data_IF_894164297514
#
_entry.id   IF_894164297514
#
_cell.length_a   1.000
_cell.length_b   1.000
_cell.length_c   1.000
_cell.angle_alpha   90.00
_cell.angle_beta   90.00
_cell.angle_gamma   90.00
#
_symmetry.space_group_name_H-M   'P 1'
#
loop_
_entity.id
_entity.type
_entity.pdbx_description
1 polymer ?
#
# COMPACT_ATOMS: atom_id res chain seq x y z
N UNK A 1 -0.08 -1.22 12.69
CA UNK A 1 0.15 -0.41 11.47
C UNK A 1 0.90 -2.08 10.63
N UNK A 2 1.00 -2.12 9.79
CA UNK A 2 1.37 -3.03 8.83
C UNK A 2 2.51 -2.42 7.74
N UNK A 3 3.44 -2.49 7.62
CA UNK A 3 4.36 -1.61 6.33
C UNK A 3 4.67 -3.00 5.42
N UNK A 4 4.03 -3.20 4.35
CA UNK A 4 4.44 -3.98 3.40
C UNK A 4 5.88 -4.24 3.12
N UNK A 5 6.16 -2.97 2.80
CA UNK A 5 7.77 -3.56 2.67
C UNK A 5 8.57 -3.96 3.94
N UNK A 6 8.51 -3.34 5.12
CA UNK A 6 8.61 -4.22 6.29
C UNK A 6 8.40 -5.77 6.25
N UNK A 7 7.65 -6.02 6.31
CA UNK A 7 7.31 -7.82 5.96
C UNK A 7 7.44 -8.65 4.95
N UNK A 8 7.88 -7.77 3.66
CA UNK A 8 8.39 -8.33 2.63
C UNK A 8 9.99 -8.94 2.99
N UNK A 9 10.54 -7.69 3.59
CA UNK A 9 12.49 -7.63 3.79
C UNK A 9 12.61 -8.04 5.13
N UNK A 10 12.10 -7.57 5.79
CA UNK A 10 12.35 -7.83 7.33
C UNK A 10 12.37 -9.05 7.76
N UNK A 11 10.60 -9.86 7.74
CA UNK A 11 10.27 -10.86 8.15
C UNK A 11 10.25 -12.19 6.79
N UNK A 12 10.13 -11.82 5.56
CA UNK A 12 10.41 -12.94 4.67
C UNK A 12 11.50 -12.87 4.28
N UNK A 13 12.45 -11.69 4.07
CA UNK A 13 13.68 -12.15 3.13
C UNK A 13 13.78 -12.29 1.55
N UNK A 14 12.42 -11.90 1.40
CA UNK A 14 11.47 -12.43 0.02
C UNK A 14 11.57 -10.62 -0.85
N UNK A 15 11.31 -11.49 -2.27
CA UNK A 15 11.20 -10.31 -3.10
C UNK A 15 9.44 -10.95 -4.15
N UNK A 16 8.84 -9.88 -4.67
CA UNK A 16 7.48 -9.96 -5.21
C UNK A 16 7.65 -11.02 -6.01
N UNK A 17 7.25 -12.28 -6.37
CA UNK A 17 7.20 -12.94 -7.05
C UNK A 17 6.07 -14.04 -6.88
N UNK A 18 4.71 -14.45 -7.85
CA UNK A 18 3.64 -15.47 -7.52
C UNK A 18 3.77 -16.35 -7.13
N UNK A 19 3.33 -16.38 -5.28
CA UNK A 19 3.49 -17.44 -4.96
C UNK A 19 4.14 -17.19 -3.66
N UNK A 20 4.49 -15.67 -3.55
CA UNK A 20 5.28 -15.13 -2.21
C UNK A 20 4.17 -15.08 -1.00
N UNK A 21 4.79 -15.12 0.39
CA UNK A 21 4.17 -15.60 1.68
C UNK A 21 3.38 -14.14 2.39
N UNK A 22 4.27 -13.21 1.13
CA UNK A 22 3.38 -11.52 2.15
C UNK A 22 2.25 -11.41 2.39
N UNK A 23 1.09 -12.16 1.29
CA UNK A 23 0.13 -11.61 1.31
C UNK A 23 -0.59 -12.82 2.50
N UNK A 24 -0.12 -14.19 2.75
CA UNK A 24 -0.67 -14.63 3.90
C UNK A 24 -0.06 -14.23 5.33
N UNK A 25 1.14 -13.54 5.15
CA UNK A 25 1.34 -13.16 6.43
C UNK A 25 0.61 -11.71 6.90
N UNK A 26 0.04 -10.56 5.84
CA UNK A 26 -0.68 -9.82 5.36
C UNK A 26 -1.89 -9.98 6.58
N UNK A 27 -2.84 -11.27 5.59
CA UNK A 27 -3.75 -11.69 6.05
C UNK A 27 -4.05 -12.45 7.70
N UNK A 28 -2.52 -12.97 7.94
CA UNK A 28 -2.99 -13.30 9.51
C UNK A 28 -2.41 -12.60 10.45
N UNK A 29 -1.94 -11.20 10.22
CA UNK A 29 -2.16 -10.17 11.00
C UNK A 29 -2.80 -9.33 10.71
N UNK A 30 -3.78 -9.21 9.63
CA UNK A 30 -5.75 -8.89 9.79
C UNK A 30 -6.56 -9.61 10.50
N UNK A 31 -6.69 -10.75 10.56
CA UNK A 31 -7.17 -11.38 11.33
C UNK A 31 -6.71 -11.42 12.96
N UNK A 32 -5.16 -11.66 13.25
CA UNK A 32 -5.22 -11.62 14.46
C UNK A 32 -5.71 -10.05 14.77
N UNK A 33 -5.67 -8.91 14.49
CA UNK A 33 -6.30 -7.97 14.80
C UNK A 33 -7.80 -7.88 14.96
N UNK A 34 -8.24 -8.27 14.24
CA UNK A 34 -9.68 -8.39 14.58
C UNK A 34 -10.43 -9.01 15.66
N UNK A 35 -9.40 -10.40 15.54
CA UNK A 35 -9.67 -11.04 17.01
C UNK A 35 -9.64 -10.42 17.71
N UNK A 36 -8.60 -9.00 18.07
CA UNK A 36 -8.29 -8.55 19.02
C UNK A 36 -9.41 -7.01 19.31
N UNK A 37 -10.15 -7.00 18.03
CA UNK A 37 -10.93 -5.38 17.79
C UNK A 37 -10.01 -4.24 17.74
N UNK A 38 -8.97 -4.33 16.99
CA UNK A 38 -7.99 -3.36 16.91
C UNK A 38 -7.92 -3.15 15.03
N UNK A 39 -7.64 -1.93 15.26
CA UNK A 39 -7.63 -1.29 13.77
C UNK A 39 -6.53 -1.53 13.41
N UNK A 40 -6.32 -1.82 11.61
CA UNK A 40 -5.28 -2.17 10.94
C UNK A 40 -5.04 -1.05 10.06
N UNK A 41 -4.21 -0.39 9.84
CA UNK A 41 -3.45 0.51 8.93
C UNK A 41 -2.52 -0.68 7.74
N UNK A 42 -2.71 -1.21 6.84
CA UNK A 42 -2.07 -1.42 6.01
C UNK A 42 -1.50 -0.15 4.62
N UNK A 43 -0.48 -0.45 4.67
CA UNK A 43 0.09 0.34 4.11
C UNK A 43 1.54 0.20 3.00
N UNK A 44 1.63 0.41 1.56
CA UNK A 44 2.64 0.36 1.05
C UNK A 44 2.52 0.44 -0.47
N UNK A 45 3.06 -0.53 -1.93
CA UNK A 45 2.53 -0.77 -2.96
C UNK A 45 2.01 -2.14 -3.39
N UNK A 46 0.77 -1.95 -3.36
CA UNK A 46 -0.10 -3.36 -2.81
C UNK A 46 -0.81 -3.41 -4.26
N UNK A 47 0.07 -3.90 -5.53
CA UNK A 47 0.03 -4.26 -6.73
C UNK A 47 -1.08 -5.18 -6.36
N UNK A 48 -2.77 -5.17 -6.97
CA UNK A 48 -3.71 -6.23 -6.93
C UNK A 48 -3.07 -7.31 -7.75
N UNK A 49 -2.23 -7.54 -8.57
CA UNK A 49 -1.37 -8.33 -9.11
C UNK A 49 -0.46 -9.42 -8.62
N UNK A 50 -0.41 -9.23 -7.53
CA UNK A 50 0.18 -9.82 -6.49
C UNK A 50 -0.23 -10.01 -5.22
N UNK A 51 -1.16 -8.96 -5.20
CA UNK A 51 -1.75 -8.89 -3.36
C UNK A 51 -3.59 -9.25 -3.28
N UNK A 52 -3.39 -9.71 -4.77
CA UNK A 52 -5.20 -9.95 -4.59
C UNK A 52 -5.50 -10.56 -3.72
N UNK A 53 -4.97 -11.78 -2.88
CA UNK A 53 -5.53 -12.63 -2.11
C UNK A 53 -6.05 -12.08 -0.68
N UNK A 54 -5.09 -10.79 -0.50
CA UNK A 54 -5.64 -9.64 0.48
C UNK A 54 -6.65 -9.14 0.03
N UNK A 55 -7.05 -8.13 -1.21
CA UNK A 55 -7.94 -7.74 -1.25
C UNK A 55 -9.10 -8.70 -1.15
N UNK A 56 -9.57 -9.86 -1.34
CA UNK A 56 -10.40 -10.80 -1.93
C UNK A 56 -10.72 -11.45 0.05
N UNK A 57 -9.62 -11.14 0.88
CA UNK A 57 -9.45 -11.10 2.19
C UNK A 57 -9.89 -10.20 3.09
N UNK A 58 -9.94 -8.79 2.45
CA UNK A 58 -10.67 -7.92 3.45
C UNK A 58 -11.90 -7.68 2.60
N UNK A 59 -12.27 -7.98 1.86
CA UNK A 59 -13.43 -7.57 1.21
C UNK A 59 -14.77 -7.26 2.02
N UNK A 60 -14.72 -8.48 2.99
CA UNK A 60 -16.62 -8.43 3.59
C UNK A 60 -16.02 -7.69 5.26
N UNK A 61 -14.74 -6.98 4.88
CA UNK A 61 -14.55 -6.00 6.33
C UNK A 61 -14.96 -4.38 6.10
N UNK A 62 -14.92 -3.65 7.27
CA UNK A 62 -15.26 -2.29 7.16
C UNK A 62 -13.38 -1.33 6.64
N UNK A 63 -13.87 -1.59 5.37
CA UNK A 63 -12.10 -1.23 5.16
C UNK A 63 -12.17 0.50 4.25
N UNK A 64 -11.51 1.21 4.50
CA UNK A 64 -11.28 2.35 4.10
C UNK A 64 -9.95 2.26 3.06
N UNK A 65 -10.06 2.68 2.11
CA UNK A 65 -8.98 2.09 0.75
C UNK A 65 -8.96 3.21 0.18
N UNK A 66 -7.39 3.92 0.61
CA UNK A 66 -6.66 5.09 0.29
C UNK A 66 -5.66 5.20 -1.07
N UNK A 67 -5.93 6.06 -1.94
CA UNK A 67 -4.55 5.91 -3.07
C UNK A 67 -3.76 6.93 -2.98
N UNK A 68 -2.84 6.89 -2.63
CA UNK A 68 -1.53 7.97 -2.40
C UNK A 68 -1.73 8.64 -4.21
N UNK A 69 -1.89 9.19 -4.31
CA UNK A 69 -2.13 10.22 -5.81
C UNK A 69 -0.50 10.83 -5.53
N UNK A 70 0.42 10.53 -6.85
CA UNK A 70 1.19 11.22 -6.83
C UNK A 70 1.79 10.91 -8.42
N UNK A 71 2.98 11.94 -8.95
CA UNK A 71 3.07 11.98 -10.15
C UNK A 71 4.52 11.52 -10.12
N UNK A 72 4.90 11.01 -11.55
CA UNK A 72 6.19 10.26 -11.64
C UNK A 72 7.38 11.14 -11.39
N UNK A 73 7.06 12.49 -11.43
CA UNK A 73 8.26 13.75 -11.09
C UNK A 73 8.37 13.62 -9.51
N UNK A 74 6.80 13.84 -8.74
CA UNK A 74 7.14 13.84 -7.34
C UNK A 74 7.97 12.65 -6.93
N UNK A 75 7.61 11.39 -7.37
CA UNK A 75 8.54 10.20 -7.61
C UNK A 75 9.83 9.89 -7.16
N UNK A 76 9.87 10.73 -9.09
CA UNK A 76 11.69 10.99 -8.60
C UNK A 76 12.03 12.06 -8.24
N UNK A 77 11.42 13.28 -7.32
CA UNK A 77 11.97 13.75 -6.37
C UNK A 77 12.56 13.64 -5.23
N UNK A 78 11.26 12.51 -4.83
CA UNK A 78 11.23 12.04 -3.91
C UNK A 78 12.63 10.36 -3.36
N UNK A 79 12.93 9.79 -4.53
CA UNK A 79 13.79 9.08 -4.88
C UNK A 79 15.19 9.23 -4.92
N UNK A 80 15.55 10.61 -5.34
CA UNK A 80 16.77 11.66 -5.27
C UNK A 80 17.06 11.73 -3.75
N UNK A 81 16.23 11.64 -2.84
CA UNK A 81 16.56 12.01 -1.49
C UNK A 81 16.63 10.22 -0.82
N UNK A 82 17.05 9.29 -1.08
CA UNK A 82 17.38 8.69 -0.59
C UNK A 82 19.02 7.95 -1.38
N UNK A 83 19.50 7.33 0.55
CA UNK A 83 20.63 7.12 0.16
C UNK A 83 21.46 6.27 -0.74
N UNK A 84 20.64 5.23 -1.03
CA UNK A 84 20.74 4.76 -2.78
C UNK A 84 19.50 5.07 -3.58
N UNK A 85 19.87 5.82 -4.44
CA UNK A 85 18.60 6.38 -5.34
C UNK A 85 18.02 5.40 -6.41
N UNK A 86 17.20 4.20 -6.68
CA UNK A 86 17.22 3.88 -7.90
C UNK A 86 17.32 4.72 -9.23
N UNK A 87 17.47 4.40 -10.71
CA UNK A 87 17.57 5.17 -11.95
C UNK A 87 16.49 5.22 -12.43
N UNK A 88 16.75 6.22 -13.02
CA UNK A 88 15.02 7.17 -13.74
C UNK A 88 14.50 5.95 -14.83
N UNK A 89 15.18 4.83 -15.33
CA UNK A 89 15.17 3.76 -15.95
C UNK A 89 14.44 2.95 -15.25
N UNK A 90 14.58 2.44 -13.88
CA UNK A 90 14.22 1.43 -12.99
C UNK A 90 12.76 1.47 -12.44
N UNK A 91 12.65 3.46 -12.46
CA UNK A 91 10.93 3.85 -11.91
C UNK A 91 10.44 4.10 -13.14
N UNK A 92 10.72 4.28 -14.16
CA UNK A 92 10.03 4.30 -15.15
C UNK A 92 9.25 2.67 -15.30
N UNK A 93 10.17 1.85 -15.17
CA UNK A 93 10.16 0.73 -15.81
C UNK A 93 8.86 -0.12 -15.05
N UNK A 94 8.81 0.68 -13.63
CA UNK A 94 8.02 -0.58 -12.39
C UNK A 94 6.74 1.16 -12.19
N UNK A 95 6.57 1.95 -13.26
CA UNK A 95 5.89 3.03 -12.57
C UNK A 95 4.58 2.48 -13.66
N UNK A 96 3.43 2.65 -13.07
CA UNK A 96 1.96 2.32 -13.38
C UNK A 96 1.35 3.70 -13.31
N UNK A 97 0.75 4.07 -14.43
CA UNK A 97 0.63 5.47 -14.55
C UNK A 97 -1.14 6.10 -14.15
N UNK A 98 -1.83 4.60 -13.58
CA UNK A 98 -3.18 4.67 -13.10
C UNK A 98 -3.27 3.67 -11.77
N UNK A 99 -1.83 3.55 -11.30
CA UNK A 99 -1.95 2.87 -10.08
C UNK A 99 -1.87 1.43 -10.40
N UNK A 100 -2.46 0.98 -11.51
CA UNK A 100 -2.72 -0.85 -11.85
C UNK A 100 -3.72 -1.10 -12.36
N UNK A 101 -4.29 -2.47 -11.89
CA UNK A 101 -5.28 -2.87 -12.02
C UNK A 101 -6.37 -2.62 -11.01
N UNK A 102 -7.74 -1.99 -11.44
CA UNK A 102 -8.31 -1.76 -10.47
C UNK A 102 -8.79 -2.36 -9.21
N UNK A 103 -8.66 -2.04 -8.26
CA UNK A 103 -9.70 -2.73 -7.08
C UNK A 103 -10.77 -3.36 -6.75
N UNK A 104 -10.97 -4.64 -6.14
CA UNK A 104 -12.75 -4.72 -5.99
C UNK A 104 -13.15 -3.89 -4.85
N UNK A 105 -12.79 -3.16 -4.38
CA UNK A 105 -12.94 -1.81 -3.73
C UNK A 105 -13.36 -0.78 -3.49
N UNK A 106 -13.94 -0.04 -3.29
CA UNK A 106 -14.11 1.45 -3.31
C UNK A 106 -12.70 2.16 -3.25
N UNK A 107 -11.90 2.93 -3.62
CA UNK A 107 -10.79 3.58 -3.28
C UNK A 107 -11.11 5.19 -3.68
N UNK A 108 -10.35 6.20 -2.50
CA UNK A 108 -10.32 7.31 -2.43
C UNK A 108 -9.23 7.87 -2.88
N UNK A 109 -8.89 8.58 -3.91
CA UNK A 109 -7.66 9.04 -4.41
C UNK A 109 -7.47 10.53 -3.89
N UNK A 110 -6.48 10.27 -3.37
CA UNK A 110 -6.68 11.79 -2.63
C UNK A 110 -5.54 12.97 -3.67
N UNK A 111 -5.91 14.16 -3.61
CA UNK A 111 -5.10 15.05 -4.63
C UNK A 111 -4.07 15.02 -4.51
N UNK A 112 -3.17 15.46 -5.59
CA UNK A 112 -1.82 15.35 -5.93
C UNK A 112 -1.14 16.45 -4.81
N UNK A 113 -2.34 17.13 -4.38
CA UNK A 113 -1.19 18.78 -4.05
C UNK A 113 -1.67 18.44 -2.39
N UNK A 114 -2.12 17.65 -1.67
CA UNK A 114 -2.75 17.19 -0.36
C UNK A 114 -1.16 16.92 0.12
N UNK A 115 -0.83 17.48 1.51
CA UNK A 115 0.63 17.54 2.18
C UNK A 115 -0.38 16.22 3.19
N UNK A 116 0.70 15.81 3.68
CA UNK A 116 0.53 14.72 5.16
C UNK A 116 -0.47 15.32 6.01
N UNK A 117 -0.41 16.46 6.49
CA UNK A 117 -0.96 16.23 7.46
C UNK A 117 -3.08 16.88 6.57
N UNK A 118 -2.94 17.29 5.72
CA UNK A 118 -4.46 17.25 5.08
C UNK A 118 -4.81 15.63 4.89
N UNK A 119 -3.83 14.76 4.60
CA UNK A 119 -4.41 13.31 4.18
C UNK A 119 -4.76 12.55 5.77
N UNK A 120 -3.91 12.66 6.77
CA UNK A 120 -4.48 12.51 8.54
C UNK A 120 -6.00 12.94 8.67
N UNK A 121 -5.66 14.45 8.38
CA UNK A 121 -6.58 14.79 8.92
C UNK A 121 -8.42 14.42 8.28
N UNK A 122 -8.05 13.74 7.12
CA UNK A 122 -8.89 13.73 6.06
C UNK A 122 -9.42 11.75 7.24
N UNK A 123 -8.06 11.00 6.79
CA UNK A 123 -8.36 9.76 7.58
C UNK A 123 -9.31 10.09 8.63
N UNK A 124 -8.56 10.64 9.65
CA UNK A 124 -9.32 10.53 10.97
C UNK A 124 -10.84 10.76 10.73
N UNK A 125 -11.13 11.62 10.11
CA UNK A 125 -12.65 12.19 9.73
C UNK A 125 -13.30 11.26 9.07
N UNK A 126 -12.64 9.49 9.29
CA UNK A 126 -13.46 8.47 8.34
C UNK A 126 -14.00 7.70 9.35
N UNK A 127 -12.92 7.64 10.43
CA UNK A 127 -12.64 6.60 11.31
C UNK A 127 -13.47 6.51 12.30
N UNK A 128 -14.78 7.48 12.57
CA UNK A 128 -15.45 8.33 13.30
C UNK A 128 -16.96 8.08 13.08
#
# INVERSE_FOLDING_TARGET
>A
MLHQDSLKREFLSTHETPGHLTPSLINANIDWACDHNLDVILEGILDYKHYQAVFDHIQHLPVIAVYLNQTFEQTLAKNALKEVPFSSKQLADWWLPTGGAPLPIPETFFPTQWRTLEQINWICSKMN
#
